data_IF_878679664679
#
_entry.id   IF_878679664679
#
_cell.length_a   1.000
_cell.length_b   1.000
_cell.length_c   1.000
_cell.angle_alpha   90.00
_cell.angle_beta   90.00
_cell.angle_gamma   90.00
#
_symmetry.space_group_name_H-M   'P 1'
#
loop_
_entity.id
_entity.type
_entity.pdbx_description
1 polymer ?
#
# COMPACT_ATOMS: atom_id res chain seq x y z
N UNK A 1 -10.96 3.07 0.14
CA UNK A 1 -10.36 2.22 -0.19
C UNK A 1 -8.74 2.46 0.64
N UNK A 2 -8.36 3.37 -0.10
CA UNK A 2 -6.74 3.46 0.05
C UNK A 2 -6.31 3.89 1.93
N UNK A 3 -7.49 4.55 2.62
CA UNK A 3 -7.24 4.93 4.21
C UNK A 3 -7.26 3.61 4.71
N UNK A 4 -8.21 2.66 4.12
CA UNK A 4 -8.37 1.36 4.92
C UNK A 4 -6.88 0.52 4.33
N UNK A 5 -6.47 0.57 3.31
CA UNK A 5 -5.13 0.37 2.99
C UNK A 5 -3.79 0.82 3.98
N UNK A 6 -3.95 1.98 3.88
CA UNK A 6 -2.89 2.56 5.10
C UNK A 6 -3.24 1.97 5.98
N UNK A 7 -4.15 2.47 6.86
CA UNK A 7 -4.25 2.39 8.36
C UNK A 7 -4.33 0.69 9.26
N UNK A 8 -4.99 0.02 7.96
CA UNK A 8 -5.35 -1.16 8.37
C UNK A 8 -4.22 -2.29 7.31
N UNK A 9 -4.52 -2.42 5.94
CA UNK A 9 -3.93 -3.67 5.14
C UNK A 9 -4.76 -3.59 4.11
N UNK A 10 -4.25 -3.84 2.72
CA UNK A 10 -4.63 -4.19 1.52
C UNK A 10 -5.30 -5.37 1.83
N UNK A 11 -5.41 -5.74 2.42
CA UNK A 11 -5.86 -6.88 1.88
C UNK A 11 -7.61 -7.10 2.33
N UNK A 12 -7.74 -6.09 3.60
CA UNK A 12 -9.09 -5.89 3.90
C UNK A 12 -9.59 -4.63 2.99
N UNK A 13 -8.88 -3.79 2.91
CA UNK A 13 -8.73 -2.98 1.21
C UNK A 13 -9.70 -3.76 0.22
N UNK A 14 -8.97 -4.94 -0.29
CA UNK A 14 -9.41 -5.81 -1.18
C UNK A 14 -10.89 -6.65 -1.03
N UNK A 15 -11.08 -6.79 0.16
CA UNK A 15 -12.06 -7.38 0.51
C UNK A 15 -13.45 -5.95 0.58
N UNK A 16 -12.73 -4.73 1.03
CA UNK A 16 -14.15 -3.77 0.82
C UNK A 16 -14.12 -3.66 -0.42
N UNK A 17 -13.61 -3.61 -1.17
CA UNK A 17 -13.36 -3.25 -3.12
C UNK A 17 -14.60 -4.02 -3.45
N UNK A 18 -14.49 -5.54 -2.91
CA UNK A 18 -15.06 -6.80 -3.54
C UNK A 18 -16.86 -6.61 -2.85
N UNK A 19 -16.92 -5.95 -1.99
CA UNK A 19 -18.30 -6.25 -1.11
C UNK A 19 -19.14 -4.64 -1.80
N UNK A 20 -18.09 -3.82 -2.61
CA UNK A 20 -18.82 -2.59 -2.82
C UNK A 20 -20.22 -2.99 -3.89
N UNK A 21 -21.23 -2.01 -4.18
CA UNK A 21 -22.10 -2.24 -5.33
C UNK A 21 -21.28 -2.23 -6.62
N UNK A 22 -21.95 -3.23 -7.45
CA UNK A 22 -21.42 -2.85 -8.83
C UNK A 22 -21.49 -1.79 -9.92
N UNK A 23 -22.46 -0.95 -9.72
CA UNK A 23 -22.41 0.75 -9.61
C UNK A 23 -21.40 1.35 -9.33
N UNK A 24 -21.05 1.14 -8.03
CA UNK A 24 -20.37 2.20 -7.51
C UNK A 24 -18.62 2.83 -7.54
N UNK A 25 -18.24 2.47 -8.80
CA UNK A 25 -16.64 2.47 -9.08
C UNK A 25 -17.47 2.06 -11.10
N UNK A 26 -16.69 2.88 -11.72
CA UNK A 26 -16.66 2.97 -13.41
C UNK A 26 -15.66 1.96 -13.16
N UNK A 27 -15.81 1.04 -14.52
CA UNK A 27 -14.82 -0.08 -14.96
C UNK A 27 -13.68 0.23 -15.03
N UNK A 28 -12.94 1.54 -15.03
CA UNK A 28 -11.66 2.13 -15.08
C UNK A 28 -11.16 2.65 -13.55
N UNK A 29 -12.22 3.42 -13.15
CA UNK A 29 -11.86 3.17 -11.59
C UNK A 29 -11.35 2.31 -10.86
N UNK A 30 -12.50 1.13 -10.96
CA UNK A 30 -11.78 -0.07 -10.35
C UNK A 30 -10.62 -0.68 -10.86
N UNK A 31 -10.48 -1.03 -12.17
CA UNK A 31 -9.00 -0.95 -12.63
C UNK A 31 -8.33 -0.09 -11.79
N UNK A 32 -8.00 1.33 -12.02
CA UNK A 32 -7.05 1.88 -11.48
C UNK A 32 -6.72 1.86 -9.80
N UNK A 33 -7.51 1.36 -9.01
CA UNK A 33 -7.86 0.73 -7.30
C UNK A 33 -7.41 -0.23 -7.20
N UNK A 34 -7.18 -1.06 -8.15
CA UNK A 34 -6.69 -2.53 -7.81
C UNK A 34 -5.37 -1.99 -8.04
N UNK A 35 -4.83 -1.71 -8.85
CA UNK A 35 -3.30 -1.52 -8.76
C UNK A 35 -2.85 -0.14 -7.36
N UNK A 36 -3.92 0.78 -7.30
CA UNK A 36 -3.30 1.58 -6.88
C UNK A 36 -3.04 1.07 -4.86
N UNK A 37 -4.30 0.00 -4.97
CA UNK A 37 -4.07 -1.00 -3.47
C UNK A 37 -2.90 -1.85 -3.59
N UNK A 38 -2.29 -2.02 -4.74
CA UNK A 38 -1.69 -3.39 -5.09
C UNK A 38 -0.22 -3.46 -4.10
N UNK A 39 -0.14 -3.04 -2.45
CA UNK A 39 1.40 -3.08 -1.97
C UNK A 39 1.05 -3.20 -0.58
N UNK A 40 2.06 -3.73 -0.32
CA UNK A 40 2.22 -3.27 1.39
C UNK A 40 2.50 -1.96 2.66
N UNK A 41 2.41 -1.15 1.48
CA UNK A 41 2.99 0.12 2.37
C UNK A 41 1.49 0.79 3.51
N UNK A 42 1.55 0.16 4.25
CA UNK A 42 0.75 0.21 5.29
C UNK A 42 1.57 -0.06 6.81
N UNK A 43 0.87 0.44 7.99
CA UNK A 43 1.16 0.96 9.18
C UNK A 43 1.76 -0.63 9.93
N UNK A 44 0.94 -2.17 9.59
CA UNK A 44 1.58 -3.37 10.13
C UNK A 44 3.12 -3.35 9.63
N UNK A 45 2.93 -3.04 8.17
CA UNK A 45 3.99 -3.68 7.79
C UNK A 45 5.35 -2.72 7.87
N UNK A 46 5.14 -1.68 8.47
CA UNK A 46 6.14 -1.28 9.22
C UNK A 46 6.89 -1.73 10.58
N UNK A 47 5.92 -2.56 11.60
CA UNK A 47 6.44 -3.29 12.14
C UNK A 47 7.16 -4.54 11.65
N UNK A 48 6.52 -5.43 10.36
CA UNK A 48 7.78 -6.41 9.50
C UNK A 48 8.66 -5.59 9.45
N UNK A 49 9.13 -4.58 8.62
CA UNK A 49 10.49 -4.18 7.92
C UNK A 49 11.03 -3.68 9.63
N UNK A 50 10.44 -3.05 10.64
CA UNK A 50 11.54 -2.85 11.52
C UNK A 50 12.09 -4.72 12.40
N UNK A 51 11.17 -5.32 12.32
CA UNK A 51 11.13 -6.71 13.08
C UNK A 51 12.41 -7.53 11.83
N UNK A 52 11.81 -7.90 10.63
CA UNK A 52 13.03 -8.42 10.08
C UNK A 52 14.33 -8.15 9.46
N UNK A 53 13.78 -6.75 8.54
CA UNK A 53 15.03 -5.93 8.60
C UNK A 53 16.51 -5.49 9.79
N UNK A 54 16.30 -5.63 10.83
CA UNK A 54 16.67 -5.00 12.32
C UNK A 54 17.53 -6.23 12.59
N UNK A 55 16.71 -7.57 12.28
CA UNK A 55 17.20 -8.95 12.67
C UNK A 55 18.73 -9.56 11.35
N UNK A 56 18.09 -9.05 9.78
CA UNK A 56 19.40 -9.27 9.00
C UNK A 56 20.25 -8.29 9.38
N UNK A 57 20.15 -6.76 9.79
CA UNK A 57 21.02 -5.68 9.66
C UNK A 57 21.15 -5.19 11.40
N UNK A 58 21.33 -5.55 12.43
CA UNK A 58 21.47 -5.12 13.45
C UNK A 58 22.26 -4.09 14.00
N UNK A 59 23.32 -3.75 13.10
CA UNK A 59 24.42 -2.65 13.36
C UNK A 59 23.34 -1.29 12.95
N UNK A 60 22.35 -1.61 11.99
CA UNK A 60 21.79 -0.40 11.40
C UNK A 60 20.12 -0.32 11.61
N UNK A 61 20.11 -1.02 12.98
CA UNK A 61 18.61 -1.01 13.86
C UNK A 61 18.19 0.60 13.88
N UNK A 62 18.45 1.51 14.50
CA UNK A 62 18.14 2.91 14.68
C UNK A 62 17.70 3.06 13.28
N UNK A 63 18.73 3.04 12.48
CA UNK A 63 18.13 3.67 10.79
C UNK A 63 17.24 3.77 10.25
N UNK A 64 16.98 2.05 10.72
CA UNK A 64 15.39 1.64 10.15
C UNK A 64 14.27 1.81 10.93
N UNK A 65 14.53 1.86 12.09
CA UNK A 65 13.38 2.52 12.73
C UNK A 65 13.18 3.76 12.19
N UNK A 66 13.98 4.44 12.34
CA UNK A 66 14.07 5.66 12.02
C UNK A 66 13.28 5.90 10.48
N UNK A 67 13.64 5.10 9.23
CA UNK A 67 13.21 4.98 8.04
C UNK A 67 11.58 4.61 7.74
N UNK A 68 11.07 3.72 8.63
CA UNK A 68 10.19 2.75 8.48
C UNK A 68 9.02 3.30 8.54
N UNK A 69 9.05 4.37 9.66
CA UNK A 69 7.45 5.20 9.55
C UNK A 69 7.34 6.02 8.48
N UNK A 70 7.91 6.28 7.61
CA UNK A 70 8.46 7.37 6.49
C UNK A 70 8.64 6.31 5.51
N UNK A 71 8.74 5.33 5.49
CA UNK A 71 8.46 4.75 4.00
C UNK A 71 7.09 3.99 3.36
N UNK A 72 5.94 4.24 4.52
CA UNK A 72 4.45 4.58 3.87
C UNK A 72 4.45 5.50 2.94
N UNK A 73 4.70 6.78 3.05
CA UNK A 73 4.46 8.23 1.89
C UNK A 73 5.43 7.41 0.75
N UNK A 74 6.64 7.03 0.22
CA UNK A 74 7.04 6.63 -0.93
C UNK A 74 6.35 5.33 -1.17
N UNK A 75 5.80 4.40 -0.17
CA UNK A 75 5.42 3.10 -1.10
C UNK A 75 3.82 3.25 -1.64
N UNK A 76 2.84 4.09 -1.41
CA UNK A 76 2.12 4.51 -1.12
C UNK A 76 2.15 4.98 -2.94
N UNK A 77 2.58 6.30 -2.52
CA UNK A 77 3.15 6.84 -4.16
C UNK A 77 3.72 6.29 -4.83
N UNK A 78 4.72 5.27 -4.57
CA UNK A 78 4.58 4.06 -5.89
C UNK A 78 3.75 3.52 -6.45
N UNK A 79 2.81 2.54 -5.78
CA UNK A 79 1.36 2.10 -5.80
C UNK A 79 0.32 3.42 -6.60
N UNK A 80 0.35 4.17 -6.17
CA UNK A 80 -0.08 5.39 -7.03
C UNK A 80 0.00 5.65 -8.86
N UNK A 81 1.54 5.37 -8.38
CA UNK A 81 2.25 6.26 -9.37
C UNK A 81 1.57 5.26 -10.68
N UNK A 82 1.87 3.29 -10.22
CA UNK A 82 1.95 2.20 -11.13
C UNK A 82 0.33 2.27 -11.63
N UNK A 83 -0.65 3.00 -10.83
CA UNK A 83 -2.02 3.16 -11.12
C UNK A 83 -2.06 4.32 -12.16
N UNK A 84 -1.30 5.34 -11.97
CA UNK A 84 -1.44 6.51 -12.96
C UNK A 84 -0.94 6.14 -14.13
N UNK A 85 0.58 4.83 -14.06
CA UNK A 85 0.49 4.54 -15.73
C UNK A 85 -0.09 4.23 -16.18
N UNK A 86 -0.76 3.33 -16.02
CA UNK A 86 -1.92 2.12 -16.06
C UNK A 86 -2.93 3.08 -16.50
N UNK A 87 -3.33 3.60 -15.58
CA UNK A 87 -4.77 5.39 -16.38
C UNK A 87 -4.60 6.19 -17.37
N UNK A 88 -2.91 6.16 -18.02
CA UNK A 88 -2.40 7.01 -19.11
C UNK A 88 -2.73 5.61 -20.62
N UNK A 89 -3.01 4.38 -19.78
CA UNK A 89 -3.17 3.27 -21.46
C UNK A 89 -4.22 3.35 -21.67
N UNK A 90 -4.91 3.25 -22.81
CA UNK A 90 -5.88 3.02 -23.32
C UNK A 90 -6.70 2.02 -23.30
#
# INVERSE_FOLDING_TARGET
LMGTKVILNEFIAYLNLAALPGDALSQRSELLMLYAMCGFANLGSVGMVIAGVSALAPSRREEIVQLSLWSIIPGNLSTCMTAAVVGLLP
#
